data_IF_244724444154
#
_entry.id   IF_244724444154
#
_cell.length_a   1.000
_cell.length_b   1.000
_cell.length_c   1.000
_cell.angle_alpha   90.00
_cell.angle_beta   90.00
_cell.angle_gamma   90.00
#
_symmetry.space_group_name_H-M   'P 1'
#
loop_
_entity.id
_entity.type
_entity.pdbx_description
1 polymer ?
#
# COMPACT_ATOMS: atom_id res chain seq x y z
N UNK A 1 -62.51 -10.97 7.73
CA UNK A 1 -62.54 -10.64 8.27
C UNK A 1 -62.74 -8.77 7.38
N UNK A 2 -61.68 -8.71 6.46
CA UNK A 2 -61.88 -7.80 5.45
C UNK A 2 -63.21 -8.41 4.37
N UNK A 3 -63.39 -9.59 3.97
CA UNK A 3 -63.98 -10.05 3.25
C UNK A 3 -65.93 -9.67 3.36
N UNK A 4 -65.77 -10.16 4.91
CA UNK A 4 -67.51 -9.37 5.77
C UNK A 4 -67.36 -7.59 5.19
N UNK A 5 -66.20 -7.03 5.42
CA UNK A 5 -65.77 -6.04 5.53
C UNK A 5 -66.16 -5.42 4.01
N UNK A 6 -65.67 -6.42 3.03
CA UNK A 6 -66.34 -6.06 1.66
C UNK A 6 -67.44 -5.99 1.04
N UNK A 7 -68.31 -7.56 1.83
CA UNK A 7 -69.81 -7.45 1.42
C UNK A 7 -70.66 -6.59 2.02
N UNK A 8 -70.18 -5.45 3.24
CA UNK A 8 -70.65 -4.70 3.69
C UNK A 8 -70.69 -3.41 2.40
N UNK A 9 -69.29 -3.21 2.17
CA UNK A 9 -69.39 -2.15 1.38
C UNK A 9 -69.93 -2.22 -0.06
N UNK A 10 -70.46 -3.85 -0.60
CA UNK A 10 -70.44 -4.02 -1.68
C UNK A 10 -72.12 -3.55 -1.19
N UNK A 11 -72.77 -3.85 -0.36
CA UNK A 11 -73.84 -3.72 0.10
C UNK A 11 -74.77 -2.36 -0.10
N UNK A 12 -73.33 -1.50 0.51
CA UNK A 12 -74.06 -0.08 0.58
C UNK A 12 -74.07 0.53 -0.45
N UNK A 13 -73.13 -0.14 -1.90
CA UNK A 13 -72.91 0.03 -3.09
C UNK A 13 -74.28 0.05 -4.00
N UNK A 14 -74.20 -1.14 -3.75
CA UNK A 14 -76.12 -1.46 -4.05
C UNK A 14 -77.35 -0.93 -3.79
N UNK A 15 -76.87 -0.55 -2.57
CA UNK A 15 -78.34 0.20 -2.08
C UNK A 15 -78.17 2.01 -2.59
N UNK A 16 -77.41 2.41 -3.32
CA UNK A 16 -76.66 3.69 -3.96
C UNK A 16 -77.11 3.86 -5.28
N UNK A 17 -78.08 2.35 -5.91
CA UNK A 17 -78.24 2.00 -6.89
C UNK A 17 -76.99 2.11 -8.20
N UNK A 18 -75.71 1.37 -7.89
CA UNK A 18 -74.53 0.78 -9.27
C UNK A 18 -74.73 -0.63 -9.20
N UNK A 19 -74.62 -0.58 -10.31
CA UNK A 19 -74.73 -2.16 -10.53
C UNK A 19 -73.59 -3.14 -10.19
N UNK A 20 -73.84 -4.38 -9.79
CA UNK A 20 -73.22 -5.36 -8.92
C UNK A 20 -71.60 -5.04 -9.08
N UNK A 21 -71.32 -5.41 -10.51
CA UNK A 21 -70.06 -5.45 -10.96
C UNK A 21 -69.31 -4.25 -10.70
N UNK A 22 -70.03 -3.00 -9.93
CA UNK A 22 -69.44 -1.41 -10.14
C UNK A 22 -69.30 -1.43 -8.76
N UNK A 23 -70.47 -1.96 -7.83
CA UNK A 23 -70.09 -1.80 -6.34
C UNK A 23 -69.10 -2.93 -5.71
N UNK A 24 -68.53 -3.95 -6.68
CA UNK A 24 -67.94 -4.71 -5.99
C UNK A 24 -66.30 -4.29 -6.50
N UNK A 25 -65.73 -3.42 -7.66
CA UNK A 25 -64.82 -3.21 -8.05
C UNK A 25 -64.93 -1.81 -6.46
N UNK A 26 -65.64 -0.94 -6.47
CA UNK A 26 -65.57 -0.16 -5.75
C UNK A 26 -65.09 -0.51 -3.82
N UNK A 27 -65.98 -1.58 -3.61
CA UNK A 27 -65.48 -2.34 -2.37
C UNK A 27 -64.47 -2.78 -2.35
N UNK A 28 -64.06 -3.65 -3.01
CA UNK A 28 -62.59 -4.04 -3.40
C UNK A 28 -61.63 -2.73 -3.25
N UNK A 29 -61.67 -1.93 -4.07
CA UNK A 29 -60.89 -0.53 -4.37
C UNK A 29 -61.05 -0.05 -2.83
N UNK A 30 -62.08 0.31 -2.11
CA UNK A 30 -62.33 0.87 -0.91
C UNK A 30 -61.31 -0.03 0.09
N UNK A 31 -61.17 -1.32 0.45
CA UNK A 31 -60.50 -2.05 0.81
C UNK A 31 -59.35 -1.78 0.62
N UNK A 32 -58.75 -2.06 -0.11
CA UNK A 32 -56.77 -1.77 -0.39
C UNK A 32 -56.88 -0.16 -0.10
N UNK A 33 -57.48 0.83 -0.38
CA UNK A 33 -57.58 2.10 0.65
C UNK A 33 -57.68 2.34 2.07
N UNK A 34 -58.41 1.17 2.65
CA UNK A 34 -57.95 1.27 3.75
C UNK A 34 -57.12 0.41 4.46
N UNK A 35 -56.50 -0.70 3.86
CA UNK A 35 -55.17 -1.30 3.77
C UNK A 35 -54.28 -0.54 3.75
N UNK A 36 -53.83 0.55 3.35
CA UNK A 36 -52.86 1.70 3.14
C UNK A 36 -53.05 2.15 4.31
N UNK A 37 -54.25 3.29 4.44
CA UNK A 37 -54.22 3.86 5.31
C UNK A 37 -54.16 3.24 6.85
N UNK A 38 -54.08 2.10 7.30
CA UNK A 38 -54.20 0.96 8.10
C UNK A 38 -52.35 1.23 8.29
N UNK A 39 -52.01 1.01 7.01
CA UNK A 39 -50.79 0.67 7.07
C UNK A 39 -49.47 2.02 7.43
N UNK A 40 -49.89 3.31 6.50
CA UNK A 40 -49.92 4.59 7.16
C UNK A 40 -49.70 4.95 8.71
N UNK A 41 -51.26 4.35 9.42
CA UNK A 41 -51.36 5.21 10.34
C UNK A 41 -50.81 4.30 11.54
N UNK A 42 -50.27 2.41 11.07
CA UNK A 42 -49.14 2.27 11.88
C UNK A 42 -47.49 2.11 11.69
N UNK A 43 -47.03 3.40 10.75
CA UNK A 43 -45.98 3.93 10.63
C UNK A 43 -46.07 5.05 11.63
N UNK A 44 -47.02 5.84 11.70
CA UNK A 44 -47.08 6.88 12.89
C UNK A 44 -46.70 6.22 14.25
N UNK A 45 -47.83 5.41 14.55
CA UNK A 45 -47.90 4.27 15.60
C UNK A 45 -46.40 3.96 16.31
N UNK A 46 -45.84 3.20 14.87
CA UNK A 46 -44.43 2.12 15.24
C UNK A 46 -43.32 3.28 15.95
N UNK A 47 -43.64 4.42 14.58
CA UNK A 47 -42.68 5.73 14.58
C UNK A 47 -42.51 6.37 16.35
N UNK A 48 -43.57 6.35 16.98
CA UNK A 48 -44.34 7.31 17.46
C UNK A 48 -43.48 6.02 19.11
N UNK A 49 -43.95 4.76 19.11
CA UNK A 49 -43.50 3.57 20.15
C UNK A 49 -41.65 3.63 20.12
N UNK A 50 -41.25 3.53 19.16
CA UNK A 50 -39.70 3.57 18.45
C UNK A 50 -39.39 4.85 19.37
N UNK A 51 -39.77 5.65 18.60
CA UNK A 51 -38.96 7.10 19.60
C UNK A 51 -38.72 7.54 20.90
N UNK A 52 -40.32 7.18 21.60
CA UNK A 52 -40.40 6.89 22.66
C UNK A 52 -39.69 5.79 23.60
N UNK A 53 -39.40 4.66 22.83
CA UNK A 53 -38.78 2.97 23.66
C UNK A 53 -37.43 4.08 23.21
N UNK A 54 -36.81 3.90 22.46
CA UNK A 54 -35.26 4.51 22.25
C UNK A 54 -35.03 5.53 22.81
N UNK A 55 -35.50 6.41 22.54
CA UNK A 55 -34.97 7.66 23.82
C UNK A 55 -34.65 7.23 25.64
N UNK A 56 -35.82 6.59 25.84
CA UNK A 56 -35.81 5.63 26.90
C UNK A 56 -34.92 4.70 27.42
N UNK A 57 -34.38 3.96 26.53
CA UNK A 57 -32.77 3.03 26.53
C UNK A 57 -31.76 3.92 26.26
N UNK A 58 -31.85 4.97 25.56
CA UNK A 58 -30.60 5.73 25.60
C UNK A 58 -30.36 6.43 26.77
N UNK A 59 -31.19 6.85 27.57
CA UNK A 59 -30.99 7.90 28.98
C UNK A 59 -30.23 6.48 29.65
N UNK A 60 -30.47 5.36 29.87
CA UNK A 60 -30.23 4.36 30.68
C UNK A 60 -28.60 3.68 30.21
N UNK A 61 -28.11 4.01 28.64
CA UNK A 61 -27.22 3.46 28.37
C UNK A 61 -26.08 4.76 27.96
N UNK A 62 -24.83 4.89 28.07
CA UNK A 62 -23.75 5.70 27.65
C UNK A 62 -22.91 5.31 26.80
N UNK A 63 -23.69 4.71 25.36
CA UNK A 63 -23.13 4.27 24.27
C UNK A 63 -23.43 5.41 22.93
N UNK A 64 -22.08 5.96 22.63
CA UNK A 64 -22.36 6.74 21.25
C UNK A 64 -22.80 5.99 20.51
N UNK A 65 -22.99 4.84 20.09
CA UNK A 65 -23.92 4.19 18.90
C UNK A 65 -25.10 4.37 19.00
N UNK A 66 -25.95 4.23 20.14
CA UNK A 66 -27.26 3.79 19.79
C UNK A 66 -27.68 5.32 19.24
N UNK A 67 -27.16 6.35 19.68
CA UNK A 67 -27.39 7.88 19.12
C UNK A 67 -26.82 8.04 17.76
N UNK A 68 -26.11 7.41 16.92
CA UNK A 68 -25.96 7.44 15.40
C UNK A 68 -27.45 6.81 15.27
N UNK A 69 -27.56 5.60 15.51
CA UNK A 69 -28.57 5.04 14.95
C UNK A 69 -29.88 5.70 14.73
N UNK A 70 -29.90 6.16 15.89
CA UNK A 70 -31.75 7.50 15.82
C UNK A 70 -30.51 8.62 15.02
N UNK A 71 -29.91 9.17 15.11
CA UNK A 71 -29.48 10.16 14.17
C UNK A 71 -29.63 10.16 12.60
N UNK A 72 -29.23 9.05 12.06
CA UNK A 72 -29.23 8.50 10.98
C UNK A 72 -30.97 7.74 10.28
N UNK A 73 -32.01 7.64 11.44
CA UNK A 73 -33.34 7.60 11.19
C UNK A 73 -33.27 5.96 10.99
N UNK A 74 -32.38 4.90 11.45
CA UNK A 74 -32.67 3.12 10.72
C UNK A 74 -33.92 2.90 11.11
N UNK A 75 -33.96 3.17 12.52
CA UNK A 75 -35.46 2.78 13.19
C UNK A 75 -36.66 3.19 12.47
N UNK A 76 -36.58 4.37 11.89
CA UNK A 76 -37.66 5.03 11.51
C UNK A 76 -37.88 4.26 9.62
N UNK A 77 -36.60 4.42 9.48
CA UNK A 77 -36.62 3.76 7.96
C UNK A 77 -37.51 1.90 8.08
N UNK A 78 -37.24 1.57 9.12
CA UNK A 78 -37.63 -0.28 9.07
C UNK A 78 -38.79 -0.01 9.30
N UNK A 79 -39.80 0.93 9.90
CA UNK A 79 -41.03 0.93 10.10
C UNK A 79 -42.02 0.97 8.75
N UNK A 80 -41.04 1.99 7.55
CA UNK A 80 -41.21 1.79 6.08
C UNK A 80 -42.03 0.75 5.28
N UNK A 81 -41.35 -0.55 6.14
CA UNK A 81 -41.76 -2.02 5.50
C UNK A 81 -42.98 -1.93 6.00
N UNK A 82 -43.48 -1.96 7.09
CA UNK A 82 -45.14 -2.17 7.27
C UNK A 82 -46.25 -2.10 6.25
N UNK A 83 -46.28 -1.28 5.73
CA UNK A 83 -47.10 -1.09 4.83
C UNK A 83 -47.18 -2.10 3.66
N UNK A 84 -46.11 -2.44 3.39
CA UNK A 84 -45.80 -3.35 2.10
C UNK A 84 -46.03 -4.91 3.01
N UNK A 85 -45.80 -4.98 3.91
CA UNK A 85 -46.18 -6.31 4.45
C UNK A 85 -47.24 -6.45 5.03
N UNK A 86 -48.26 -5.46 4.95
CA UNK A 86 -49.97 -5.57 5.40
C UNK A 86 -50.71 -6.10 3.83
N UNK A 87 -50.14 -4.84 3.31
CA UNK A 87 -50.96 -5.41 1.98
C UNK A 87 -50.13 -6.52 1.33
N UNK A 88 -49.19 -7.27 1.04
CA UNK A 88 -48.84 -8.64 0.65
C UNK A 88 -49.32 -9.53 1.58
N UNK A 89 -49.44 -9.27 2.42
CA UNK A 89 -50.69 -10.51 2.95
C UNK A 89 -51.85 -10.32 3.04
N UNK A 90 -52.44 -9.25 2.95
CA UNK A 90 -54.00 -9.65 2.71
C UNK A 90 -54.45 -8.68 1.58
N UNK A 91 -53.87 -8.57 0.48
CA UNK A 91 -54.50 -8.42 -0.68
C UNK A 91 -55.39 -9.29 -1.84
N UNK A 92 -54.73 -10.82 -1.25
CA UNK A 92 -55.66 -11.31 -2.00
C UNK A 92 -56.86 -11.38 -1.56
N UNK A 93 -56.75 -11.53 -0.21
CA UNK A 93 -58.28 -10.98 0.74
C UNK A 93 -59.26 -10.07 0.56
N UNK A 94 -58.36 -9.09 -0.05
CA UNK A 94 -59.43 -7.41 -0.35
C UNK A 94 -59.49 -7.64 -1.46
N UNK A 95 -58.69 -8.50 -2.57
CA UNK A 95 -59.45 -8.35 -3.88
C UNK A 95 -58.85 -9.34 -4.62
N UNK A 96 -60.77 -10.29 -4.04
CA UNK A 96 -59.95 -11.64 -4.60
C UNK A 96 -61.25 -11.44 -6.32
N UNK A 97 -61.89 -10.84 -6.51
CA UNK A 97 -62.34 -10.65 -7.79
C UNK A 97 -61.75 -9.77 -9.27
N UNK A 98 -60.85 -9.45 -8.84
CA UNK A 98 -59.54 -8.32 -9.44
C UNK A 98 -58.30 -9.11 -9.39
N UNK A 99 -58.12 -10.62 -9.48
CA UNK A 99 -56.42 -10.87 -9.30
C UNK A 99 -55.72 -10.14 -10.10
N UNK A 100 -55.64 -9.63 -11.82
CA UNK A 100 -54.77 -8.83 -12.18
C UNK A 100 -54.34 -7.92 -11.62
N UNK A 101 -55.40 -7.00 -10.77
CA UNK A 101 -54.92 -5.51 -10.00
C UNK A 101 -54.27 -5.94 -8.66
N UNK A 102 -54.44 -6.59 -8.46
CA UNK A 102 -54.37 -7.22 -6.79
C UNK A 102 -52.37 -7.65 -7.18
N UNK A 103 -52.02 -8.41 -8.03
CA UNK A 103 -50.93 -8.60 -8.69
C UNK A 103 -49.87 -7.42 -8.96
N UNK A 104 -50.65 -6.64 -9.54
CA UNK A 104 -49.93 -4.96 -9.94
C UNK A 104 -49.25 -4.45 -8.44
N UNK A 105 -50.60 -4.59 -7.96
CA UNK A 105 -50.50 -3.95 -6.56
C UNK A 105 -49.24 -4.63 -5.91
N UNK A 106 -49.02 -5.69 -5.82
CA UNK A 106 -47.69 -6.55 -5.26
C UNK A 106 -46.90 -6.29 -5.86
N UNK A 107 -47.12 -5.84 -6.80
CA UNK A 107 -45.70 -5.73 -7.74
C UNK A 107 -45.09 -4.08 -7.42
N UNK A 108 -45.95 -3.54 -7.17
CA UNK A 108 -45.69 -2.19 -6.88
C UNK A 108 -45.07 -2.25 -5.42
N UNK A 109 -45.46 -2.64 -4.15
CA UNK A 109 -45.33 -2.93 -3.24
C UNK A 109 -43.67 -3.70 -2.85
N UNK A 110 -43.49 -4.59 -3.74
CA UNK A 110 -42.00 -5.39 -4.10
C UNK A 110 -40.88 -4.08 -4.06
N UNK A 111 -41.31 -3.44 -5.40
CA UNK A 111 -40.55 -2.32 -5.61
C UNK A 111 -40.31 -1.52 -4.35
N UNK A 112 -41.54 -1.13 -4.01
CA UNK A 112 -41.23 -0.09 -2.76
C UNK A 112 -40.23 -0.74 -1.79
N UNK A 113 -40.99 -2.09 -1.11
CA UNK A 113 -39.60 -3.15 -0.40
C UNK A 113 -38.34 -2.62 -0.72
N UNK A 114 -38.09 -2.96 -2.07
CA UNK A 114 -36.25 -2.96 -2.22
C UNK A 114 -36.01 -1.23 -2.01
N UNK A 115 -36.85 -0.28 -2.36
CA UNK A 115 -36.20 1.05 -2.13
C UNK A 115 -36.15 1.27 -0.73
N UNK A 116 -37.03 0.77 0.16
CA UNK A 116 -37.32 0.80 1.64
C UNK A 116 -35.30 0.29 2.16
N UNK A 117 -35.36 -1.05 1.58
CA UNK A 117 -34.37 -1.88 2.24
C UNK A 117 -32.93 -1.27 1.72
N UNK A 118 -32.69 -0.86 0.33
CA UNK A 118 -31.66 0.55 0.14
C UNK A 118 -31.52 1.15 1.07
N UNK A 119 -32.77 1.93 1.45
CA UNK A 119 -32.63 2.94 2.38
C UNK A 119 -32.13 2.55 4.03
N UNK A 120 -32.90 1.14 3.96
CA UNK A 120 -31.94 1.06 5.54
C UNK A 120 -30.51 0.70 5.60
N UNK A 121 -30.20 0.12 4.43
CA UNK A 121 -28.73 -0.19 4.15
C UNK A 121 -28.29 0.92 4.01
N UNK A 122 -28.45 2.14 3.63
CA UNK A 122 -27.65 3.38 3.57
C UNK A 122 -28.07 4.28 4.68
N UNK A 123 -28.31 4.26 5.48
CA UNK A 123 -28.68 4.98 6.84
C UNK A 123 -27.69 4.26 7.57
N UNK A 124 -27.41 2.49 7.46
CA UNK A 124 -26.51 1.83 8.52
C UNK A 124 -24.77 2.45 7.73
N UNK A 125 -24.99 2.63 6.61
CA UNK A 125 -23.48 2.76 6.14
C UNK A 125 -23.07 4.01 6.42
N UNK A 126 -23.85 5.36 6.56
CA UNK A 126 -23.74 6.90 7.22
C UNK A 126 -23.92 6.36 8.94
N UNK A 127 -24.35 5.51 9.30
CA UNK A 127 -24.26 5.49 10.91
C UNK A 127 -22.45 4.68 10.88
N UNK A 128 -22.20 4.31 10.16
CA UNK A 128 -21.06 3.64 10.23
C UNK A 128 -19.49 4.23 10.11
N UNK A 129 -20.17 5.14 9.21
CA UNK A 129 -19.44 6.67 8.27
C UNK A 129 -19.37 7.47 9.75
N UNK A 130 -20.31 8.03 10.79
CA UNK A 130 -19.84 8.89 11.44
C UNK A 130 -19.41 8.14 12.79
N UNK A 131 -19.53 7.03 12.87
CA UNK A 131 -18.73 5.96 14.29
C UNK A 131 -17.41 6.06 13.64
N UNK A 132 -17.08 5.92 12.50
CA UNK A 132 -15.36 6.01 12.15
C UNK A 132 -14.88 7.32 12.56
N UNK A 133 -16.18 7.96 11.93
CA UNK A 133 -15.02 9.67 12.33
C UNK A 133 -15.17 10.36 13.63
N UNK A 134 -15.42 9.58 14.53
CA UNK A 134 -16.09 9.71 15.97
C UNK A 134 -14.60 9.51 16.62
N UNK A 135 -13.49 8.46 15.84
CA UNK A 135 -12.47 8.42 16.23
C UNK A 135 -11.09 9.27 15.56
N UNK A 136 -10.08 9.37 16.74
CA UNK A 136 -9.04 10.37 16.14
C UNK A 136 -8.08 10.33 15.05
N UNK A 137 -8.14 9.07 15.04
CA UNK A 137 -7.54 8.58 13.56
C UNK A 137 -8.19 8.46 12.31
N UNK A 138 -9.18 8.96 12.24
CA UNK A 138 -9.68 9.25 10.78
C UNK A 138 -9.63 10.51 10.15
N UNK A 139 -9.06 11.59 11.28
CA UNK A 139 -8.49 12.74 10.67
C UNK A 139 -7.29 12.63 8.99
N UNK A 140 -6.72 11.36 9.81
CA UNK A 140 -5.34 10.92 9.63
C UNK A 140 -5.37 10.05 7.97
N UNK A 141 -7.02 9.00 8.02
CA UNK A 141 -7.26 8.23 6.74
C UNK A 141 -8.95 8.57 6.54
N UNK A 142 -9.15 9.54 5.68
CA UNK A 142 -10.73 9.79 5.64
C UNK A 142 -11.02 8.80 4.98
N UNK A 143 -12.34 8.19 5.15
CA UNK A 143 -12.74 6.97 4.12
C UNK A 143 -13.91 6.89 3.13
N UNK A 144 -14.44 8.54 3.04
CA UNK A 144 -15.02 9.27 2.15
C UNK A 144 -15.42 8.39 1.05
N UNK A 145 -14.67 8.65 0.22
CA UNK A 145 -14.87 7.67 -0.98
C UNK A 145 -15.18 6.18 -1.06
N UNK A 146 -14.61 5.91 0.06
CA UNK A 146 -15.05 3.87 0.15
C UNK A 146 -16.77 3.95 0.47
N UNK A 147 -17.19 5.23 1.50
CA UNK A 147 -18.79 5.02 1.46
C UNK A 147 -19.10 5.31 0.76
N UNK A 148 -18.61 6.46 -0.24
CA UNK A 148 -19.51 6.62 -1.29
C UNK A 148 -19.55 5.38 -2.80
N UNK A 149 -18.52 4.96 -2.69
CA UNK A 149 -18.78 3.47 -2.93
C UNK A 149 -19.80 2.45 -3.01
N UNK A 150 -19.23 2.05 -1.73
CA UNK A 150 -20.27 0.92 -1.13
C UNK A 150 -22.14 1.76 -1.24
N UNK A 151 -22.52 3.22 -1.16
CA UNK A 151 -23.69 3.27 -1.32
C UNK A 151 -24.11 3.27 -3.24
N UNK A 152 -22.95 3.55 -3.21
CA UNK A 152 -22.98 3.69 -5.73
C UNK A 152 -23.13 1.66 -5.65
N UNK A 153 -22.83 0.86 -4.69
CA UNK A 153 -22.98 -0.27 -4.49
C UNK A 153 -24.60 -0.66 -4.34
N UNK A 154 -24.92 -0.09 -3.15
CA UNK A 154 -26.20 -0.52 -2.68
C UNK A 154 -27.55 0.20 -3.87
N UNK A 155 -27.25 1.43 -4.19
CA UNK A 155 -28.14 1.73 -5.61
C UNK A 155 -28.27 0.73 -6.61
N UNK A 156 -26.85 0.59 -7.70
CA UNK A 156 -26.85 -0.27 -8.41
C UNK A 156 -27.59 -1.38 -8.42
N UNK A 157 -27.12 -2.35 -7.13
CA UNK A 157 -28.06 -3.48 -7.04
C UNK A 157 -29.53 -3.24 -6.64
N UNK A 158 -30.02 -2.38 -5.68
CA UNK A 158 -31.29 -2.22 -5.83
C UNK A 158 -31.73 -1.70 -7.12
N UNK A 159 -31.49 -1.14 -7.84
CA UNK A 159 -31.53 -0.90 -9.55
C UNK A 159 -31.76 -2.34 -9.91
N UNK A 160 -30.34 -3.09 -10.22
CA UNK A 160 -30.55 -4.78 -10.40
C UNK A 160 -32.10 -5.21 -10.19
N UNK A 161 -32.12 -5.14 -8.93
CA UNK A 161 -33.35 -5.97 -8.58
C UNK A 161 -34.91 -5.56 -8.84
N UNK A 162 -35.00 -4.17 -9.05
CA UNK A 162 -35.90 -3.49 -9.37
C UNK A 162 -36.26 -4.03 -11.20
N UNK A 163 -35.39 -3.89 -11.85
CA UNK A 163 -35.24 -3.98 -13.01
C UNK A 163 -35.61 -5.67 -13.67
N UNK A 164 -34.62 -6.82 -12.48
CA UNK A 164 -35.07 -7.97 -12.36
C UNK A 164 -36.39 -8.24 -12.31
N UNK A 165 -37.06 -7.64 -11.21
CA UNK A 165 -38.40 -7.60 -10.78
C UNK A 165 -39.55 -7.50 -12.05
N UNK A 166 -39.11 -6.32 -12.73
CA UNK A 166 -40.02 -5.68 -13.66
C UNK A 166 -40.25 -6.40 -15.19
N UNK A 167 -39.20 -7.08 -15.63
CA UNK A 167 -39.04 -7.76 -16.71
C UNK A 167 -38.97 -9.19 -16.29
N UNK A 168 -39.65 -9.62 -15.32
CA UNK A 168 -39.49 -11.25 -15.16
C UNK A 168 -38.46 -12.26 -15.31
N UNK A 169 -37.72 -11.60 -15.37
CA UNK A 169 -36.29 -12.45 -15.40
C UNK A 169 -35.84 -12.80 -14.30
N UNK A 170 -34.58 -14.33 -13.92
CA UNK A 170 -34.36 -14.39 -13.00
C UNK A 170 -33.15 -13.31 -12.70
N UNK A 171 -32.78 -13.47 -11.55
CA UNK A 171 -31.32 -12.40 -10.65
C UNK A 171 -30.32 -12.83 -11.80
N UNK A 172 -30.39 -14.40 -11.90
CA UNK A 172 -29.00 -15.33 -12.46
C UNK A 172 -29.00 -14.81 -14.03
N UNK A 173 -30.16 -14.70 -14.57
CA UNK A 173 -29.77 -14.76 -16.09
C UNK A 173 -29.35 -13.21 -16.59
N UNK A 174 -29.93 -11.79 -15.67
CA UNK A 174 -29.04 -10.92 -15.62
C UNK A 174 -27.83 -10.62 -14.94
N UNK A 175 -27.33 -11.34 -13.95
CA UNK A 175 -26.29 -11.25 -13.73
C UNK A 175 -24.88 -12.18 -14.56
N UNK A 176 -25.69 -12.96 -15.86
CA UNK A 176 -24.96 -13.79 -16.44
C UNK A 176 -24.36 -13.03 -17.52
N UNK A 177 -25.66 -12.34 -18.03
CA UNK A 177 -25.60 -11.67 -18.91
C UNK A 177 -24.66 -9.80 -18.80
N UNK A 178 -24.49 -9.50 -17.62
CA UNK A 178 -23.97 -8.33 -17.15
C UNK A 178 -22.47 -8.69 -16.68
N UNK A 179 -22.24 -9.91 -15.97
CA UNK A 179 -20.96 -10.39 -16.18
C UNK A 179 -20.02 -10.91 -17.34
N UNK A 180 -20.79 -11.24 -18.16
CA UNK A 180 -19.99 -11.28 -19.53
C UNK A 180 -19.69 -10.17 -20.27
N UNK A 181 -20.39 -8.65 -20.09
CA UNK A 181 -20.16 -7.55 -20.55
C UNK A 181 -18.78 -6.66 -19.80
N UNK A 182 -19.46 -7.38 -18.47
CA UNK A 182 -17.89 -6.86 -16.95
C UNK A 182 -16.60 -7.37 -17.40
N UNK A 183 -17.05 -8.74 -17.98
CA UNK A 183 -15.39 -9.35 -18.26
C UNK A 183 -14.51 -8.51 -19.02
N UNK A 184 -15.57 -8.47 -20.50
CA UNK A 184 -14.79 -7.46 -21.65
C UNK A 184 -14.16 -6.28 -21.22
N UNK A 185 -15.26 -5.18 -20.18
CA UNK A 185 -15.20 -3.75 -19.76
C UNK A 185 -13.57 -4.63 -18.78
N UNK A 186 -13.59 -5.56 -18.24
CA UNK A 186 -12.21 -5.46 -17.11
C UNK A 186 -10.96 -5.78 -17.71
N UNK A 187 -11.11 -6.74 -18.63
CA UNK A 187 -9.70 -7.00 -20.24
C UNK A 187 -9.36 -5.18 -20.60
N UNK A 188 -10.18 -4.83 -21.11
CA UNK A 188 -9.87 -3.18 -21.60
C UNK A 188 -9.06 -2.60 -20.29
N UNK A 189 -9.60 -2.61 -19.57
CA UNK A 189 -9.20 -1.44 -18.30
C UNK A 189 -8.26 -1.91 -17.68
N UNK A 190 -7.82 -3.65 -17.99
CA UNK A 190 -7.10 -3.76 -17.03
C UNK A 190 -5.82 -3.30 -16.55
N UNK A 191 -5.21 -2.82 -17.36
CA UNK A 191 -3.85 -1.61 -17.31
C UNK A 191 -4.41 -0.76 -16.22
N UNK A 192 -5.57 -0.18 -16.73
CA UNK A 192 -5.74 0.91 -16.12
C UNK A 192 -6.09 0.62 -14.30
N UNK A 193 -6.20 -0.31 -13.68
CA UNK A 193 -6.90 -0.17 -13.15
C UNK A 193 -5.58 -1.16 -12.19
N UNK A 194 -4.56 -1.47 -12.87
CA UNK A 194 -3.68 -2.44 -12.05
C UNK A 194 -2.67 -0.71 -11.63
N UNK A 195 -2.40 0.19 -12.79
CA UNK A 195 -2.05 1.33 -12.38
C UNK A 195 -2.42 2.16 -11.25
N UNK A 196 -3.99 2.48 -11.30
CA UNK A 196 -4.68 2.98 -10.44
C UNK A 196 -4.12 2.29 -8.67
N UNK A 197 -4.21 0.79 -8.56
CA UNK A 197 -3.87 0.19 -7.72
C UNK A 197 -2.67 0.24 -7.12
N UNK A 198 -1.24 0.07 -8.31
CA UNK A 198 -0.08 0.66 -7.84
C UNK A 198 0.14 1.82 -7.59
N UNK A 199 0.01 2.94 -7.79
CA UNK A 199 -0.32 4.19 -7.25
C UNK A 199 -0.48 4.42 -6.24
N UNK A 200 -1.71 3.61 -5.44
CA UNK A 200 -2.47 3.46 -4.06
C UNK A 200 -0.83 2.93 -3.24
N UNK A 201 -0.99 1.70 -3.78
CA UNK A 201 0.54 0.96 -3.26
C UNK A 201 1.75 1.71 -2.81
N UNK A 202 2.24 2.42 -3.68
CA UNK A 202 3.39 3.02 -3.97
C UNK A 202 3.40 4.23 -2.89
N UNK A 203 2.03 4.94 -2.73
CA UNK A 203 1.90 5.96 -1.65
C UNK A 203 1.88 5.47 -0.34
N UNK A 204 1.02 4.44 0.25
CA UNK A 204 0.30 3.86 1.67
C UNK A 204 1.90 3.16 1.91
N UNK A 205 3.00 2.61 0.94
CA UNK A 205 3.57 1.94 1.58
C UNK A 205 4.79 2.44 1.81
N UNK A 206 5.01 4.00 0.83
CA UNK A 206 5.86 5.02 1.50
C UNK A 206 7.32 4.32 0.44
N UNK A 207 6.91 3.53 -0.98
CA UNK A 207 7.94 3.12 -1.78
C UNK A 207 8.72 4.16 -2.76
N UNK A 208 7.70 4.78 -2.65
CA UNK A 208 8.63 6.50 -3.67
C UNK A 208 7.83 7.88 -3.39
N UNK A 209 9.15 8.79 -3.27
CA UNK A 209 8.65 10.08 -2.98
C UNK A 209 8.91 11.22 -4.63
N UNK A 210 8.41 11.90 -4.72
CA UNK A 210 9.12 13.24 -5.47
C UNK A 210 10.38 13.83 -5.19
N UNK A 211 10.72 13.85 -5.98
CA UNK A 211 11.90 13.90 -5.55
C UNK A 211 13.71 12.69 -4.93
N UNK A 212 12.59 11.77 -5.02
CA UNK A 212 14.10 10.39 -5.20
C UNK A 212 15.06 10.27 -6.01
N UNK A 213 15.77 9.99 -5.92
CA UNK A 213 16.96 9.39 -7.20
C UNK A 213 16.40 7.97 -7.06
N UNK A 214 16.16 7.10 -8.52
CA UNK A 214 15.92 5.46 -8.26
C UNK A 214 16.77 4.75 -9.45
N UNK A 215 16.95 3.87 -9.66
CA UNK A 215 17.55 3.19 -10.85
C UNK A 215 16.00 1.91 -10.86
N UNK A 216 15.80 2.34 -12.19
CA UNK A 216 14.68 0.55 -12.61
C UNK A 216 15.13 0.74 -14.50
N UNK A 217 15.39 -0.25 -14.59
CA UNK A 217 15.62 -0.24 -16.23
C UNK A 217 16.59 0.97 -16.92
N UNK A 218 16.07 1.41 -17.74
CA UNK A 218 16.36 2.62 -18.46
C UNK A 218 16.39 3.73 -17.54
N UNK A 219 15.71 4.01 -16.54
CA UNK A 219 15.77 5.37 -15.89
C UNK A 219 16.79 5.32 -14.70
N UNK A 220 17.09 6.11 -14.76
CA UNK A 220 18.32 6.14 -13.71
C UNK A 220 18.82 7.92 -13.48
N UNK A 221 17.66 8.48 -11.93
CA UNK A 221 17.02 10.09 -12.22
C UNK A 221 16.25 10.05 -11.08
N UNK A 222 16.10 11.66 -10.95
CA UNK A 222 15.25 12.01 -9.74
C UNK A 222 13.60 11.94 -10.71
N UNK A 223 12.63 11.27 -9.17
CA UNK A 223 11.31 11.40 -9.57
C UNK A 223 10.77 13.19 -9.71
N UNK A 224 10.23 13.07 -11.05
CA UNK A 224 9.93 14.32 -10.99
C UNK A 224 7.90 14.36 -10.36
N UNK A 225 7.48 13.65 -10.94
CA UNK A 225 5.88 13.41 -10.90
C UNK A 225 5.53 11.91 -10.88
N UNK A 226 4.66 11.94 -9.97
CA UNK A 226 3.93 10.22 -9.54
C UNK A 226 2.25 10.97 -9.67
N UNK A 227 1.35 10.21 -10.98
CA UNK A 227 0.73 10.49 -11.30
C UNK A 227 -0.30 8.45 -11.01
N UNK A 228 -1.75 8.76 -11.22
CA UNK A 228 -2.48 7.77 -11.24
C UNK A 228 -1.82 6.42 -11.99
N UNK A 229 -0.94 6.61 -12.77
CA UNK A 229 -0.90 5.56 -13.76
C UNK A 229 0.70 5.29 -14.33
N UNK A 230 1.18 6.52 -13.67
CA UNK A 230 2.37 6.63 -14.30
C UNK A 230 3.45 7.33 -13.34
N UNK A 231 4.49 6.79 -13.64
CA UNK A 231 5.53 7.85 -12.87
C UNK A 231 6.73 8.05 -14.06
N UNK A 232 7.10 9.77 -13.40
CA UNK A 232 8.38 10.60 -14.49
C UNK A 232 9.44 10.36 -13.78
N UNK A 233 10.40 10.17 -14.50
CA UNK A 233 11.79 10.32 -13.55
C UNK A 233 12.39 11.01 -14.84
N UNK A 234 13.03 12.32 -14.29
CA UNK A 234 14.26 12.91 -15.03
C UNK A 234 15.69 12.24 -14.79
N UNK A 235 16.14 11.44 -16.12
CA UNK A 235 17.50 10.72 -16.04
C UNK A 235 18.68 12.21 -16.14
N UNK A 236 19.78 11.44 -15.75
CA UNK A 236 20.82 12.47 -15.33
C UNK A 236 21.33 13.81 -16.55
N UNK A 237 21.17 12.52 -17.73
CA UNK A 237 21.32 13.24 -19.34
C UNK A 237 20.05 14.64 -19.67
N UNK A 238 18.99 14.76 -18.75
CA UNK A 238 18.02 15.51 -18.85
C UNK A 238 16.64 14.65 -19.41
N UNK A 239 16.52 13.70 -19.73
CA UNK A 239 15.74 12.84 -20.96
C UNK A 239 14.67 12.34 -19.73
N UNK A 240 13.41 12.33 -20.09
CA UNK A 240 12.56 11.53 -19.06
C UNK A 240 11.89 10.29 -19.56
N UNK A 241 11.96 9.54 -18.41
CA UNK A 241 11.68 7.90 -18.41
C UNK A 241 10.40 7.86 -17.85
N UNK A 242 9.50 7.58 -18.46
CA UNK A 242 7.72 7.63 -17.68
C UNK A 242 7.71 5.72 -17.81
N UNK A 243 7.62 5.18 -16.86
CA UNK A 243 7.39 3.95 -16.09
C UNK A 243 6.33 3.75 -15.69
N UNK A 244 5.39 3.09 -15.60
CA UNK A 244 3.80 2.29 -15.54
C UNK A 244 3.58 2.09 -13.97
N UNK A 245 2.78 2.53 -12.92
CA UNK A 245 3.01 2.64 -11.86
C UNK A 245 3.23 0.95 -11.00
N UNK A 246 2.43 0.15 -11.70
CA UNK A 246 1.95 -1.09 -12.12
C UNK A 246 3.31 -2.13 -12.11
N UNK A 247 4.20 -1.14 -12.49
CA UNK A 247 5.90 -1.75 -12.71
C UNK A 247 6.31 -1.65 -11.76
N UNK A 248 6.35 -0.54 -11.18
CA UNK A 248 7.62 0.18 -9.77
C UNK A 248 6.35 -1.07 -8.65
N UNK A 249 5.94 -1.06 -8.79
CA UNK A 249 5.27 -2.55 -7.40
C UNK A 249 5.49 -3.99 -7.56
N UNK A 250 5.51 -4.54 -9.02
CA UNK A 250 5.67 -5.64 -9.34
C UNK A 250 7.36 -6.02 -9.82
N UNK A 251 7.99 -4.86 -10.17
CA UNK A 251 9.69 -5.05 -10.73
C UNK A 251 10.28 -4.38 -9.51
N UNK A 252 11.70 -5.07 -9.08
CA UNK A 252 12.70 -4.58 -7.96
C UNK A 252 13.47 -3.19 -8.67
N UNK A 253 13.48 -2.21 -8.06
CA UNK A 253 13.90 -1.44 -8.07
C UNK A 253 15.08 -0.35 -7.41
N UNK A 254 15.81 0.38 -6.88
CA UNK A 254 16.64 0.47 -6.40
C UNK A 254 16.42 2.41 -5.76
N UNK A 255 15.67 2.80 -4.67
CA UNK A 255 15.84 3.70 -4.30
C UNK A 255 17.10 4.46 -3.67
N UNK A 256 17.74 5.10 -3.93
CA UNK A 256 18.70 6.17 -3.22
C UNK A 256 18.34 6.47 -2.00
N UNK A 257 16.89 7.18 -1.90
CA UNK A 257 16.43 8.04 -0.22
C UNK A 257 17.46 7.35 0.95
N UNK A 258 17.57 6.16 1.10
CA UNK A 258 18.13 5.49 2.19
C UNK A 258 19.62 5.79 1.89
N UNK A 259 20.18 6.27 0.87
CA UNK A 259 21.84 6.34 0.82
C UNK A 259 21.63 7.84 1.22
N UNK A 260 20.69 8.82 0.78
CA UNK A 260 20.80 10.15 0.95
C UNK A 260 20.31 10.16 2.76
N UNK A 261 19.25 9.94 3.07
CA UNK A 261 18.97 9.99 4.64
C UNK A 261 20.10 9.06 5.73
N UNK A 262 20.72 8.40 5.05
CA UNK A 262 22.11 7.78 6.05
C UNK A 262 23.00 8.78 6.24
N UNK A 263 23.69 7.73 7.21
CA UNK A 263 25.25 9.11 7.56
C UNK A 263 26.38 8.77 6.50
N UNK A 264 26.43 8.30 5.33
CA UNK A 264 27.49 8.43 4.22
C UNK A 264 27.21 7.64 2.79
N UNK A 265 27.84 8.27 1.70
CA UNK A 265 27.75 7.38 0.63
C UNK A 265 29.08 6.54 0.73
N UNK A 266 28.90 5.38 0.25
CA UNK A 266 29.86 4.44 0.29
C UNK A 266 30.39 4.52 -0.79
N UNK A 267 32.10 4.33 -0.52
CA UNK A 267 32.92 4.25 -1.43
C UNK A 267 33.75 2.70 -1.55
N UNK A 268 33.60 1.87 -2.40
CA UNK A 268 33.77 0.80 -2.62
C UNK A 268 34.91 0.16 -3.99
N UNK A 269 36.19 1.18 -3.83
CA UNK A 269 36.75 0.96 -5.48
C UNK A 269 38.17 0.11 -4.95
N UNK A 270 38.60 -0.92 -5.75
CA UNK A 270 39.80 -1.47 -5.91
C UNK A 270 40.95 -1.10 -6.32
N UNK A 271 42.08 -1.00 -6.00
CA UNK A 271 43.22 -1.17 -6.96
C UNK A 271 44.05 -2.42 -7.00
N UNK A 272 44.27 -3.05 -8.24
CA UNK A 272 44.79 -4.23 -8.43
C UNK A 272 46.53 -4.29 -8.29
N UNK A 273 47.40 -4.57 -7.54
CA UNK A 273 48.53 -5.03 -7.35
C UNK A 273 49.40 -5.87 -7.98
N UNK A 274 50.38 -6.37 -8.86
CA UNK A 274 50.80 -6.63 -9.53
C UNK A 274 51.58 -8.18 -8.41
N UNK A 275 51.19 -8.95 -8.56
CA UNK A 275 51.37 -10.24 -8.05
C UNK A 275 52.92 -10.41 -7.75
N UNK A 276 53.29 -10.84 -8.95
CA UNK A 276 55.08 -10.29 -8.86
C UNK A 276 55.80 -9.30 -8.17
N UNK A 277 55.38 -8.17 -7.84
CA UNK A 277 55.85 -7.46 -7.05
C UNK A 277 55.66 -7.93 -5.16
N UNK A 278 54.81 -8.65 -5.40
CA UNK A 278 54.13 -8.83 -3.86
C UNK A 278 55.81 -10.03 -3.21
N UNK A 279 56.33 -9.53 -2.02
CA UNK A 279 57.25 -10.02 -1.48
C UNK A 279 56.96 -10.29 0.35
N UNK A 280 57.75 -11.29 0.71
CA UNK A 280 58.62 -10.91 2.22
C UNK A 280 59.36 -9.83 2.14
N UNK A 281 59.09 -8.93 3.55
CA UNK A 281 59.84 -7.62 3.80
C UNK A 281 61.12 -7.91 4.52
N UNK A 282 62.48 -7.53 3.57
CA UNK A 282 64.06 -7.51 4.33
C UNK A 282 63.94 -6.58 5.25
N UNK A 283 64.78 -6.50 6.09
CA UNK A 283 65.55 -5.45 7.16
C UNK A 283 65.30 -4.40 7.03
N UNK A 284 66.08 -4.38 5.53
CA UNK A 284 65.95 -2.73 5.43
C UNK A 284 65.32 -2.28 4.91
N UNK A 285 63.72 -3.27 4.18
CA UNK A 285 62.56 -2.52 4.18
C UNK A 285 62.10 -2.20 4.93
N UNK A 286 61.79 -3.09 6.18
CA UNK A 286 60.95 -2.56 7.34
C UNK A 286 61.68 -1.72 7.91
N UNK A 287 63.11 -1.01 8.07
CA UNK A 287 63.69 0.15 8.26
C UNK A 287 63.25 1.19 7.86
N UNK A 288 62.96 0.76 6.00
CA UNK A 288 62.55 2.08 5.27
C UNK A 288 61.29 2.38 5.77
N UNK A 289 60.46 1.32 5.56
CA UNK A 289 58.65 1.54 5.87
C UNK A 289 58.89 2.32 7.75
N UNK A 290 59.15 2.02 8.49
CA UNK A 290 59.28 2.81 10.27
C UNK A 290 59.54 4.26 9.61
N UNK A 291 59.95 4.83 9.21
CA UNK A 291 60.10 6.36 8.66
C UNK A 291 58.45 6.58 8.35
N UNK A 292 57.27 6.11 7.39
CA UNK A 292 56.32 6.40 7.09
C UNK A 292 55.68 6.27 8.79
N UNK A 293 54.95 7.86 9.02
CA UNK A 293 54.42 8.23 10.59
C UNK A 293 53.30 6.80 10.56
N UNK A 294 52.36 6.87 9.43
CA UNK A 294 51.13 6.22 9.62
C UNK A 294 50.78 4.39 9.97
N UNK A 295 52.55 4.00 9.43
CA UNK A 295 52.94 2.65 9.72
C UNK A 295 53.72 2.26 10.81
N UNK A 296 54.05 2.91 11.20
CA UNK A 296 55.43 2.96 12.15
C UNK A 296 55.25 2.19 13.14
N UNK A 297 53.96 2.17 13.93
CA UNK A 297 53.51 1.60 15.39
C UNK A 297 53.00 0.20 14.83
N UNK A 298 52.23 0.05 13.78
CA UNK A 298 52.06 -1.06 13.27
C UNK A 298 53.43 -2.27 13.01
N UNK A 299 53.79 -1.26 12.19
CA UNK A 299 55.67 -2.66 11.99
C UNK A 299 56.06 -2.96 13.66
N UNK A 300 56.23 -2.39 14.20
CA UNK A 300 57.01 -2.22 15.66
C UNK A 300 56.35 -3.23 16.17
N UNK A 301 55.10 -3.43 16.46
CA UNK A 301 54.18 -4.42 17.25
C UNK A 301 53.92 -5.57 16.50
N UNK A 302 53.84 -5.43 15.28
CA UNK A 302 53.87 -6.33 14.34
C UNK A 302 55.31 -7.64 14.55
N UNK A 303 56.33 -7.09 14.57
CA UNK A 303 57.60 -7.27 14.99
C UNK A 303 57.50 -8.48 15.97
N UNK A 304 57.38 -7.71 17.09
CA UNK A 304 56.86 -8.30 18.23
C UNK A 304 56.01 -9.42 18.25
N UNK A 305 55.06 -9.46 17.80
CA UNK A 305 54.16 -10.47 17.91
C UNK A 305 54.89 -11.35 16.73
N UNK A 306 55.43 -11.25 15.68
CA UNK A 306 56.03 -12.03 15.20
C UNK A 306 57.36 -12.98 15.74
N UNK A 307 58.28 -12.20 16.58
CA UNK A 307 59.12 -12.20 17.25
C UNK A 307 58.65 -13.51 18.34
N UNK A 308 57.57 -13.36 19.33
CA UNK A 308 57.28 -14.28 20.23
C UNK A 308 56.29 -15.64 19.80
N UNK A 309 55.61 -14.74 18.75
CA UNK A 309 55.05 -16.20 18.11
C UNK A 309 55.89 -17.34 17.36
N UNK A 310 57.05 -16.96 16.77
CA UNK A 310 58.37 -17.96 16.24
C UNK A 310 58.62 -18.32 17.44
N UNK A 311 59.24 -17.80 18.43
CA UNK A 311 60.17 -18.55 19.75
C UNK A 311 59.10 -19.39 20.54
N UNK A 312 57.71 -18.90 20.75
CA UNK A 312 57.21 -20.17 21.59
C UNK A 312 56.96 -20.85 20.64
N UNK A 313 56.77 -20.97 19.29
CA UNK A 313 56.43 -22.54 18.68
C UNK A 313 58.15 -22.84 18.42
N UNK A 314 59.24 -22.94 18.68
CA UNK A 314 60.59 -22.95 18.13
C UNK A 314 60.95 -23.05 16.90
N UNK A 315 60.37 -22.00 15.52
CA UNK A 315 60.34 -21.67 14.87
C UNK A 315 61.97 -21.44 15.01
N UNK A 316 62.73 -22.59 13.42
CA UNK A 316 64.11 -21.85 13.09
C UNK A 316 63.87 -20.98 12.04
N UNK A 317 64.19 -19.84 12.26
CA UNK A 317 64.15 -18.76 11.59
C UNK A 317 65.24 -18.18 10.43
N UNK A 318 66.46 -19.36 10.34
CA UNK A 318 67.57 -19.36 9.17
C UNK A 318 66.78 -19.13 8.04
N UNK A 319 65.97 -19.80 7.70
CA UNK A 319 65.04 -19.42 6.85
C UNK A 319 63.87 -18.76 6.37
N UNK A 320 63.39 -17.65 5.49
CA UNK A 320 62.70 -17.06 5.54
C UNK A 320 61.32 -17.35 5.53
N UNK A 321 61.13 -18.63 4.46
CA UNK A 321 60.03 -19.09 4.85
C UNK A 321 59.48 -20.06 6.17
N UNK A 322 60.56 -20.29 7.09
CA UNK A 322 60.10 -20.98 8.51
C UNK A 322 59.56 -19.64 8.90
N UNK A 323 58.46 -19.76 9.92
CA UNK A 323 57.80 -18.92 10.62
C UNK A 323 57.01 -17.68 10.01
N UNK A 324 56.05 -16.73 10.51
CA UNK A 324 55.63 -15.62 10.43
C UNK A 324 56.69 -14.91 9.65
N UNK A 325 56.48 -14.18 9.11
CA UNK A 325 57.09 -13.19 8.70
C UNK A 325 56.05 -11.82 7.50
N UNK A 326 56.58 -10.29 7.40
CA UNK A 326 55.93 -9.27 7.33
C UNK A 326 55.85 -9.35 5.39
N UNK A 327 55.02 -8.88 5.00
CA UNK A 327 54.71 -9.18 3.57
C UNK A 327 54.73 -7.69 3.15
N UNK A 328 55.44 -6.85 2.25
CA UNK A 328 54.93 -5.72 1.62
C UNK A 328 53.79 -5.18 1.33
N UNK A 329 53.02 -5.74 0.86
CA UNK A 329 51.64 -5.88 0.63
C UNK A 329 50.85 -5.77 1.82
N UNK A 330 51.16 -6.63 2.73
CA UNK A 330 50.37 -6.34 3.86
C UNK A 330 50.63 -5.42 5.13
N UNK A 331 52.17 -4.63 5.09
CA UNK A 331 52.37 -3.15 5.12
C UNK A 331 51.30 -2.25 4.93
N UNK A 332 51.58 -2.69 3.44
CA UNK A 332 51.16 -1.43 2.20
C UNK A 332 49.07 -1.15 3.09
N UNK A 333 48.84 -2.56 3.19
CA UNK A 333 47.18 -2.29 3.62
C UNK A 333 47.03 -1.82 4.71
N UNK A 334 47.92 -2.04 5.71
CA UNK A 334 47.87 -1.49 7.28
C UNK A 334 47.89 -0.21 6.91
N UNK A 335 49.18 0.59 5.83
CA UNK A 335 49.16 1.95 5.67
C UNK A 335 47.56 2.59 5.23
N UNK A 336 47.56 2.15 4.21
CA UNK A 336 45.51 2.30 3.58
C UNK A 336 44.75 2.79 4.70
N UNK A 337 44.85 1.64 5.21
CA UNK A 337 43.71 1.20 6.75
C UNK A 337 44.12 2.66 7.82
N UNK A 338 45.29 3.10 8.16
CA UNK A 338 45.77 3.78 8.73
C UNK A 338 45.04 5.27 8.21
N UNK A 339 45.28 5.59 6.81
CA UNK A 339 45.23 6.62 5.94
C UNK A 339 43.59 7.02 5.99
N UNK A 340 42.61 6.24 5.54
CA UNK A 340 41.47 6.24 5.67
C UNK A 340 40.87 6.90 7.33
N UNK A 341 41.71 6.27 8.16
CA UNK A 341 41.07 6.16 9.58
C UNK A 341 41.33 7.51 9.70
N UNK A 342 42.27 8.23 9.22
CA UNK A 342 42.85 9.84 9.74
C UNK A 342 42.03 10.68 8.77
N UNK A 343 41.82 10.57 7.82
CA UNK A 343 40.53 11.34 6.75
C UNK A 343 39.51 12.12 7.25
N UNK A 344 39.19 13.32 7.44
CA UNK A 344 38.09 13.90 7.92
C UNK A 344 37.22 13.66 7.16
N UNK A 345 36.74 13.70 5.79
CA UNK A 345 36.34 13.56 4.98
C UNK A 345 35.19 12.03 5.14
N UNK A 346 35.75 10.91 5.89
CA UNK A 346 34.96 9.85 6.00
C UNK A 346 34.49 9.53 7.14
N UNK A 347 33.15 8.83 6.85
CA UNK A 347 32.58 8.66 8.38
C UNK A 347 32.95 7.35 9.04
N UNK A 348 33.60 7.91 10.28
CA UNK A 348 34.01 6.49 11.19
C UNK A 348 33.27 5.87 12.08
N UNK A 349 31.62 6.52 11.78
CA UNK A 349 30.99 5.64 12.84
C UNK A 349 30.41 4.45 12.16
N UNK A 350 30.65 4.46 10.66
CA UNK A 350 30.22 3.43 9.88
C UNK A 350 31.58 2.50 9.18
N UNK A 351 31.77 1.15 8.88
CA UNK A 351 31.82 0.06 8.31
C UNK A 351 33.14 0.84 7.30
N UNK A 352 34.15 0.61 7.62
CA UNK A 352 35.86 1.18 7.13
C UNK A 352 36.49 -0.47 7.53
N UNK A 353 37.04 -0.35 5.85
CA UNK A 353 37.98 -1.49 5.97
C UNK A 353 38.40 -1.52 4.73
N UNK A 354 40.03 -2.18 4.89
CA UNK A 354 40.66 -2.61 3.78
C UNK A 354 40.88 -4.18 3.47
N UNK A 355 40.80 -4.51 2.16
CA UNK A 355 40.73 -5.90 2.21
C UNK A 355 41.35 -6.57 0.95
N UNK A 356 42.08 -7.48 1.13
CA UNK A 356 42.07 -8.41 -0.26
C UNK A 356 40.71 -9.05 -0.74
N UNK A 357 40.67 -8.68 -2.40
CA UNK A 357 39.23 -10.29 -2.70
C UNK A 357 40.37 -11.00 -3.16
N UNK A 358 39.37 -11.63 -3.73
CA UNK A 358 39.97 -13.01 -4.60
C UNK A 358 41.05 -12.65 -5.90
N UNK A 359 42.29 -13.12 -5.88
CA UNK A 359 43.10 -12.53 -7.20
C UNK A 359 42.62 -13.09 -8.46
N UNK A 360 42.92 -12.71 -9.31
CA UNK A 360 42.31 -12.63 -10.98
C UNK A 360 43.69 -12.53 -11.68
N UNK A 361 43.41 -12.61 -13.08
CA UNK A 361 44.79 -12.43 -14.04
C UNK A 361 45.28 -11.15 -14.18
N UNK A 362 44.35 -10.26 -13.49
CA UNK A 362 44.66 -8.65 -12.79
C UNK A 362 45.17 -8.38 -11.87
N UNK A 363 45.85 -9.42 -11.53
CA UNK A 363 46.66 -9.00 -10.15
C UNK A 363 45.59 -9.44 -8.69
N UNK A 364 46.06 -8.95 -7.66
CA UNK A 364 45.56 -9.31 -6.54
C UNK A 364 44.70 -7.75 -6.07
N UNK A 365 43.56 -7.92 -6.13
CA UNK A 365 42.46 -6.67 -5.86
C UNK A 365 42.91 -6.39 -4.51
N UNK A 366 43.46 -4.88 -4.14
CA UNK A 366 42.82 -4.30 -2.70
C UNK A 366 42.04 -3.63 -2.54
N UNK A 367 40.65 -3.60 -2.19
CA UNK A 367 39.22 -2.88 -2.52
C UNK A 367 39.49 -2.17 -0.52
N UNK A 368 39.38 -0.76 -1.10
CA UNK A 368 38.77 0.08 -0.36
C UNK A 368 37.55 0.38 0.21
N UNK A 369 37.03 -0.03 1.38
CA UNK A 369 35.50 0.19 1.74
C UNK A 369 35.26 1.41 2.92
N UNK A 370 34.60 1.98 2.65
CA UNK A 370 34.64 3.34 3.59
C UNK A 370 33.41 4.40 3.06
N UNK A 371 32.94 5.14 3.69
CA UNK A 371 31.90 5.84 3.65
C UNK A 371 32.17 7.19 3.48
N UNK A 372 32.00 8.13 2.78
CA UNK A 372 32.20 9.41 2.87
C UNK A 372 31.07 10.37 3.75
N UNK A 373 31.31 11.32 4.27
CA UNK A 373 30.32 12.27 4.68
C UNK A 373 29.57 12.59 4.12
N UNK A 374 30.33 13.48 3.19
CA UNK A 374 29.35 14.16 1.98
C UNK A 374 28.82 13.39 0.85
N UNK A 375 27.69 13.16 1.00
CA UNK A 375 26.67 12.55 0.02
C UNK A 375 26.72 12.88 -1.57
N UNK A 376 26.44 14.58 -1.81
CA UNK A 376 26.73 15.26 -3.02
C UNK A 376 27.68 14.88 -3.74
N UNK A 377 26.80 14.32 -5.46
CA UNK A 377 27.70 13.62 -5.89
C UNK A 377 29.00 14.27 -6.42
N UNK A 378 29.27 15.47 -7.19
CA UNK A 378 30.33 16.21 -7.36
C UNK A 378 31.75 16.04 -6.06
N UNK A 379 31.12 16.42 -4.99
CA UNK A 379 31.67 16.21 -3.43
C UNK A 379 32.40 14.37 -3.20
N UNK A 380 31.34 13.67 -3.26
CA UNK A 380 31.60 12.44 -3.35
C UNK A 380 32.89 12.03 -4.61
N UNK A 381 32.79 12.19 -5.40
CA UNK A 381 34.18 11.48 -6.95
C UNK A 381 34.89 12.55 -5.95
N UNK A 382 35.30 13.56 -5.54
CA UNK A 382 36.37 14.76 -5.85
C UNK A 382 36.97 14.05 -4.52
N UNK A 383 36.14 13.71 -3.19
CA UNK A 383 36.91 12.90 -2.09
C UNK A 383 37.38 11.77 -2.13
N UNK A 384 36.71 10.75 -2.92
CA UNK A 384 37.20 9.67 -3.50
C UNK A 384 38.20 9.69 -4.95
N UNK A 385 38.21 10.59 -5.39
CA UNK A 385 39.38 10.58 -6.29
C UNK A 385 40.83 11.46 -5.33
N UNK A 386 40.43 11.68 -4.54
CA UNK A 386 41.54 12.60 -3.64
C UNK A 386 42.44 10.95 -2.89
N UNK A 387 41.35 10.07 -2.60
CA UNK A 387 41.84 9.15 -1.57
C UNK A 387 42.90 7.86 -3.01
N UNK A 388 42.56 7.28 -3.81
CA UNK A 388 42.87 7.04 -4.68
C UNK A 388 44.01 7.14 -5.43
N UNK A 389 43.80 8.73 -5.69
CA UNK A 389 45.49 9.17 -6.20
C UNK A 389 46.63 9.28 -5.02
N UNK A 390 46.17 9.47 -3.84
CA UNK A 390 47.32 9.46 -2.94
C UNK A 390 47.78 8.01 -2.58
N UNK A 391 46.58 6.89 -2.87
CA UNK A 391 46.94 5.73 -2.46
C UNK A 391 47.62 4.95 -4.07
N UNK A 392 46.92 5.13 -5.48
CA UNK A 392 47.80 4.78 -6.05
C UNK A 392 49.26 5.58 -6.02
N UNK A 393 49.81 6.20 -5.99
CA UNK A 393 51.14 6.59 -5.81
C UNK A 393 51.87 6.60 -4.77
N UNK A 394 51.31 6.01 -3.70
CA UNK A 394 51.72 5.38 -2.34
C UNK A 394 52.57 4.21 -2.49
N UNK A 395 51.98 3.30 -3.34
CA UNK A 395 52.25 2.18 -3.64
C UNK A 395 53.50 1.46 -4.06
N UNK A 396 54.03 2.60 -4.60
CA UNK A 396 55.45 2.54 -5.55
C UNK A 396 56.37 2.50 -3.60
N UNK A 397 55.95 3.45 -2.96
CA UNK A 397 56.72 3.69 -2.02
C UNK A 397 56.72 2.43 -0.86
N UNK A 398 55.99 1.49 -0.92
CA UNK A 398 55.88 -0.36 -0.88
C UNK A 398 56.55 -0.86 -1.48
N UNK A 399 56.96 -0.44 -2.39
CA UNK A 399 57.88 -1.34 -3.63
C UNK A 399 56.82 -2.47 -4.37
N UNK A 400 55.66 -1.75 -4.42
CA UNK A 400 54.31 -2.66 -5.11
C UNK A 400 54.04 -1.62 -6.29
N UNK A 401 53.79 -2.34 -7.51
CA UNK A 401 53.15 -1.91 -8.63
C UNK A 401 52.06 -1.96 -8.96
N UNK A 402 51.03 -1.55 -9.54
CA UNK A 402 50.06 -1.57 -9.96
C UNK A 402 49.96 -2.01 -11.62
N UNK A 403 48.79 -3.21 -11.48
CA UNK A 403 49.00 -3.71 -11.68
C UNK A 403 48.49 -2.86 -13.28
N UNK A 404 49.12 -3.32 -14.84
CA UNK A 404 48.15 -3.02 -16.13
C UNK A 404 48.56 -3.84 -17.12
N UNK A 405 47.48 -3.90 -17.48
CA UNK A 405 47.80 -4.63 -19.09
C UNK A 405 48.83 -4.42 -20.18
N UNK A 406 49.75 -5.13 -20.34
CA UNK A 406 50.65 -4.64 -21.31
C UNK A 406 50.42 -5.27 -22.76
#
# INVERSE_FOLDING_TARGET
MIQKYIEILKGIGESMHFGTSTSLAIAEGLAVVTLLAIGVMLIFLSRFIVNKTVNILIKRTPSKYDDLLIKNKVFVRICLLIPAILVKYYINDAMPDFEGAAIIIVKIMKIYEIIVYASILMALVNTAHELYNSFEFSKLKPIEGLVQVVKGIIIAFSVLLITTFLLGKSLSSIIIGLGTISAVLLLIFQDSIKGFVGSIQLSINDMLRIGDWIVMGPADGNVMEINLTTVKVQNWDNTITTIPTYQMVSTPFTNWRGMSESGGRRIARTINIDVNTIRYCTPEMLEKYKHYSLVKDYIIQREKDIVEYNKANNIDTSEIMNGRQQTNIGIFRAYIRAYINNNPKLNHNLTMMVRQLQPSEFGVPLQIYAFSNDKQWVNYEEIQSDIFDHVLAAAEMFDLKIYQKR
#
